data_IF_611659425049
#
_entry.id   IF_611659425049
#
_cell.length_a   1.000
_cell.length_b   1.000
_cell.length_c   1.000
_cell.angle_alpha   90.00
_cell.angle_beta   90.00
_cell.angle_gamma   90.00
#
_symmetry.space_group_name_H-M   'P 1'
#
loop_
_entity.id
_entity.type
_entity.pdbx_description
1 polymer ?
#
# COMPACT_ATOMS: atom_id res chain seq x y z
N UNK A 1 21.31 32.86 8.26
CA UNK A 1 20.30 31.75 7.33
C UNK A 1 19.07 31.73 6.82
N UNK A 2 18.33 31.20 5.77
CA UNK A 2 17.16 31.43 4.81
C UNK A 2 16.15 30.37 5.62
N UNK A 3 15.16 30.63 6.39
CA UNK A 3 14.68 29.05 6.07
C UNK A 3 13.90 28.24 5.20
N UNK A 4 14.44 26.99 5.11
CA UNK A 4 14.32 26.32 3.50
C UNK A 4 12.60 24.99 4.44
N UNK A 5 11.82 25.53 3.57
CA UNK A 5 10.79 24.49 3.62
C UNK A 5 11.09 23.02 3.79
N UNK A 6 11.16 22.32 4.46
CA UNK A 6 11.34 21.13 4.34
C UNK A 6 9.83 19.99 3.86
N UNK A 7 9.88 19.55 3.08
CA UNK A 7 8.32 19.10 2.63
C UNK A 7 8.72 17.40 3.68
N UNK A 8 7.41 17.54 4.44
CA UNK A 8 6.81 16.50 5.37
C UNK A 8 6.59 15.33 4.93
N UNK A 9 5.67 15.24 3.81
CA UNK A 9 5.06 14.36 3.41
C UNK A 9 5.30 13.35 1.94
N UNK A 10 6.43 13.79 1.34
CA UNK A 10 6.64 13.47 0.50
C UNK A 10 6.87 11.94 0.06
N UNK A 11 6.57 11.10 1.03
CA UNK A 11 6.88 9.47 0.88
C UNK A 11 5.42 9.14 1.21
N UNK A 12 4.46 9.71 1.81
CA UNK A 12 3.21 9.42 1.93
C UNK A 12 2.47 9.34 0.78
N UNK A 13 1.68 8.40 0.85
CA UNK A 13 0.60 8.14 -0.39
C UNK A 13 -0.79 9.56 -0.44
N UNK A 14 -0.87 10.05 -1.83
CA UNK A 14 -1.14 10.89 -1.78
C UNK A 14 -3.42 10.82 -1.06
N UNK A 15 -3.89 11.45 -0.54
CA UNK A 15 -4.87 11.50 0.28
C UNK A 15 -6.04 12.41 -0.44
N UNK A 16 -7.03 11.06 -0.97
CA UNK A 16 -8.37 11.92 -0.91
C UNK A 16 -9.22 12.30 0.24
N UNK A 17 -9.52 13.22 0.26
CA UNK A 17 -10.52 13.60 1.53
C UNK A 17 -9.79 13.02 2.71
N UNK A 18 -10.10 12.02 3.55
CA UNK A 18 -9.91 11.45 4.52
C UNK A 18 -9.10 10.27 4.52
N UNK A 19 -9.05 9.81 3.22
CA UNK A 19 -8.75 8.95 3.34
C UNK A 19 -7.11 8.28 2.18
N UNK A 20 -6.24 7.41 2.73
CA UNK A 20 -5.05 7.27 1.64
C UNK A 20 -5.66 6.55 0.12
N UNK A 21 -4.98 6.76 -0.57
CA UNK A 21 -5.29 5.83 -1.79
C UNK A 21 -5.07 4.78 -1.98
N UNK A 22 -4.63 4.15 -1.32
CA UNK A 22 -3.97 2.43 -0.75
C UNK A 22 -5.07 2.27 -0.28
N UNK A 23 -5.81 3.01 0.87
CA UNK A 23 -7.05 2.45 1.26
C UNK A 23 -8.22 2.35 -0.10
N UNK A 24 -8.60 3.39 -0.14
CA UNK A 24 -9.93 3.68 -1.17
C UNK A 24 -10.11 2.61 -2.54
N UNK A 25 -8.68 1.73 -3.02
CA UNK A 25 -8.27 1.43 -4.14
C UNK A 25 -8.59 -0.24 -4.36
N UNK A 26 -8.79 -1.03 -2.70
CA UNK A 26 -9.41 -2.43 -2.28
C UNK A 26 -11.36 -1.78 -2.75
N UNK A 27 -11.84 -0.84 -2.17
CA UNK A 27 -13.16 -0.48 -2.62
C UNK A 27 -13.64 -0.49 -4.00
N UNK A 28 -12.90 0.63 -4.85
CA UNK A 28 -12.90 1.00 -6.19
C UNK A 28 -12.44 -0.71 -6.78
N UNK A 29 -12.15 -0.85 -6.58
CA UNK A 29 -11.88 -2.32 -7.62
C UNK A 29 -13.03 -3.24 -7.21
N UNK A 30 -13.05 -3.29 -5.68
CA UNK A 30 -14.20 -4.00 -5.24
C UNK A 30 -15.74 -3.46 -6.51
N UNK A 31 -15.90 -2.39 -6.05
CA UNK A 31 -17.14 -1.59 -7.42
C UNK A 31 -16.74 -1.83 -8.91
N UNK A 32 -15.84 -1.25 -9.64
CA UNK A 32 -15.40 -1.90 -10.99
C UNK A 32 -16.03 -3.50 -11.41
N UNK A 33 -15.17 -4.39 -10.29
CA UNK A 33 -15.82 -6.18 -10.12
C UNK A 33 -17.22 -6.02 -10.48
N UNK A 34 -17.70 -4.92 -8.99
CA UNK A 34 -19.08 -5.66 -9.36
C UNK A 34 -20.20 -5.06 -9.97
N UNK A 35 -19.32 -3.85 -10.91
CA UNK A 35 -19.97 -3.39 -11.93
C UNK A 35 -20.36 -4.52 -13.26
N UNK A 36 -19.01 -5.43 -13.27
CA UNK A 36 -18.89 -6.18 -14.32
C UNK A 36 -19.64 -7.56 -14.25
N UNK A 37 -20.12 -7.80 -12.71
CA UNK A 37 -20.95 -8.67 -12.65
C UNK A 37 -21.88 -8.60 -12.38
N UNK A 38 -22.41 -7.52 -12.61
CA UNK A 38 -23.83 -6.67 -12.21
C UNK A 38 -24.22 -6.97 -10.45
N UNK A 39 -23.23 -6.66 -9.40
CA UNK A 39 -23.82 -7.25 -8.48
C UNK A 39 -22.86 -5.93 -7.62
N UNK A 40 -23.05 -4.55 -7.87
CA UNK A 40 -22.14 -3.72 -7.83
C UNK A 40 -22.37 -3.22 -6.20
N UNK A 41 -23.92 -3.40 -5.14
CA UNK A 41 -23.46 -2.94 -4.23
C UNK A 41 -22.92 -3.99 -3.33
N UNK A 42 -22.94 -5.39 -3.36
CA UNK A 42 -22.53 -6.52 -2.54
C UNK A 42 -20.95 -6.29 -2.80
N UNK A 43 -20.50 -6.23 -4.35
CA UNK A 43 -19.00 -6.45 -4.42
C UNK A 43 -18.19 -4.71 -3.44
N UNK A 44 -19.16 -3.83 -3.77
CA UNK A 44 -18.69 -2.76 -3.07
C UNK A 44 -19.08 -2.81 -1.60
N UNK A 45 -19.85 -3.32 -0.81
CA UNK A 45 -19.85 -3.66 0.47
C UNK A 45 -18.23 -4.68 0.81
N UNK A 46 -18.17 -5.32 -0.09
CA UNK A 46 -17.18 -6.51 0.60
C UNK A 46 -15.93 -5.70 0.33
N UNK A 47 -15.75 -4.76 -0.59
CA UNK A 47 -14.30 -3.86 -0.99
C UNK A 47 -14.22 -2.93 0.32
N UNK A 48 -15.26 -2.28 0.54
CA UNK A 48 -15.25 -1.77 2.12
C UNK A 48 -15.22 -2.20 3.19
N UNK A 49 -15.45 -3.60 3.59
CA UNK A 49 -15.10 -3.90 4.52
C UNK A 49 -13.47 -5.06 4.65
N UNK A 50 -13.28 -5.08 3.44
CA UNK A 50 -11.57 -5.53 2.97
C UNK A 50 -10.75 -3.84 3.60
N UNK A 51 -11.37 -2.69 2.78
CA UNK A 51 -10.60 -1.28 2.95
C UNK A 51 -10.61 -1.11 4.50
N UNK A 52 -11.67 -1.21 5.30
CA UNK A 52 -11.40 -1.38 6.77
C UNK A 52 -10.85 -2.15 7.44
N UNK A 53 -10.75 -3.62 7.13
CA UNK A 53 -9.49 -4.22 7.60
C UNK A 53 -8.04 -3.82 7.09
N UNK A 54 -7.87 -3.32 5.86
CA UNK A 54 -6.83 -3.05 5.60
C UNK A 54 -6.19 -1.57 6.44
N UNK A 55 -7.32 -1.14 6.55
CA UNK A 55 -6.67 0.11 7.32
C UNK A 55 -6.40 0.37 9.14
N UNK A 56 -7.24 -0.91 9.32
CA UNK A 56 -7.02 -1.29 10.34
C UNK A 56 -5.64 -2.08 10.95
N UNK A 57 -5.16 -3.39 9.88
CA UNK A 57 -3.74 -3.85 9.63
C UNK A 57 -2.91 -2.57 9.76
N UNK A 58 -2.96 -1.83 8.74
CA UNK A 58 -1.89 -0.93 8.51
C UNK A 58 -1.67 -0.14 9.60
N UNK A 59 -2.32 0.65 10.21
CA UNK A 59 -2.83 1.54 11.60
C UNK A 59 -1.33 0.77 12.71
N UNK A 60 -2.26 -0.45 12.98
CA UNK A 60 -1.61 -1.30 13.56
C UNK A 60 0.56 -1.37 13.72
N UNK A 61 0.72 -1.00 12.40
CA UNK A 61 2.62 -1.46 11.95
C UNK A 61 3.08 -0.44 11.27
N UNK A 62 4.13 -0.62 11.39
CA UNK A 62 5.00 0.77 10.66
C UNK A 62 4.99 0.92 9.00
N UNK A 63 5.24 1.84 8.91
CA UNK A 63 5.05 2.12 7.30
C UNK A 63 5.67 0.94 6.59
N UNK A 64 4.93 0.77 5.00
CA UNK A 64 6.21 0.29 4.43
C UNK A 64 6.10 -1.70 5.06
N UNK A 65 5.24 -2.30 6.19
CA UNK A 65 5.34 -3.52 6.27
C UNK A 65 4.89 -4.43 5.32
N UNK A 66 4.14 -3.67 5.01
CA UNK A 66 3.82 -4.43 3.61
C UNK A 66 4.43 -5.05 2.35
N UNK A 67 5.21 -3.89 2.20
CA UNK A 67 6.10 -3.79 0.88
C UNK A 67 7.18 -4.44 1.49
N UNK A 68 7.46 -4.71 2.47
CA UNK A 68 8.83 -5.04 3.62
C UNK A 68 8.49 -6.65 3.46
N UNK A 69 7.24 -7.41 3.36
CA UNK A 69 6.58 -8.60 3.83
C UNK A 69 7.07 -9.32 2.19
N UNK A 70 6.10 -8.17 1.21
CA UNK A 70 6.57 -8.29 -0.15
C UNK A 70 7.75 -8.52 -0.74
N UNK A 71 9.06 -7.80 -0.43
CA UNK A 71 10.31 -7.74 -0.15
C UNK A 71 11.07 -9.29 -0.14
N UNK A 72 10.35 -9.86 1.68
CA UNK A 72 10.60 -11.30 1.84
C UNK A 72 10.24 -12.14 1.06
N UNK A 73 8.96 -12.20 0.45
CA UNK A 73 8.37 -13.04 -0.16
C UNK A 73 9.37 -13.09 -1.93
N UNK A 74 10.10 -12.57 -2.02
CA UNK A 74 10.53 -12.20 -3.76
C UNK A 74 9.49 -11.48 -4.42
N UNK A 75 8.71 -11.31 -4.06
CA UNK A 75 7.75 -10.49 -5.45
C UNK A 75 7.80 -8.91 -5.29
N UNK A 76 8.56 -8.72 -4.42
CA UNK A 76 8.98 -6.95 -4.53
C UNK A 76 9.83 -6.69 -5.31
N UNK A 77 9.14 -5.96 -7.09
CA UNK A 77 10.25 -5.25 -8.18
C UNK A 77 10.24 -3.70 -7.59
N UNK A 78 11.53 -3.83 -7.18
CA UNK A 78 11.61 -2.16 -7.04
C UNK A 78 12.90 -1.57 -8.68
N UNK A 79 12.51 -0.16 -8.52
CA UNK A 79 13.59 0.53 -9.73
C UNK A 79 14.99 0.89 -9.21
N UNK A 80 15.21 0.00 -8.08
CA UNK A 80 16.43 0.70 -7.36
C UNK A 80 17.44 0.26 -8.02
N UNK A 81 18.90 0.65 -8.06
CA UNK A 81 20.29 -0.17 -9.20
C UNK A 81 20.71 -1.30 -8.40
N UNK A 82 20.27 -1.42 -7.12
CA UNK A 82 20.97 -2.71 -6.95
C UNK A 82 19.87 -3.36 -5.52
N UNK A 83 19.49 -3.86 -5.26
CA UNK A 83 17.85 -4.37 -4.31
C UNK A 83 19.09 -5.45 -4.11
N UNK A 84 19.20 -5.95 -2.91
CA UNK A 84 19.59 -7.58 -2.15
C UNK A 84 18.71 -7.98 -2.50
N UNK A 85 19.43 -9.49 -2.60
CA UNK A 85 18.21 -10.65 -2.82
C UNK A 85 17.80 -11.12 -1.27
N UNK A 86 16.63 -11.13 -1.27
CA UNK A 86 15.97 -11.61 0.41
C UNK A 86 16.33 -12.85 0.80
N UNK A 87 16.61 -13.57 -0.04
CA UNK A 87 17.19 -14.90 0.55
C UNK A 87 18.65 -14.69 0.89
N UNK A 88 19.33 -13.84 0.45
CA UNK A 88 20.93 -13.55 1.00
C UNK A 88 20.96 -13.24 2.52
N UNK A 89 21.38 -14.03 3.48
CA UNK A 89 21.52 -13.72 4.79
C UNK A 89 22.89 -13.34 5.60
N UNK A 90 23.54 -13.75 4.28
CA UNK A 90 25.38 -13.67 4.87
C UNK A 90 26.29 -12.85 3.96
N UNK A 91 26.59 -11.68 3.88
CA UNK A 91 27.92 -11.24 2.85
C UNK A 91 29.44 -11.64 3.24
N UNK A 92 29.79 -11.78 2.54
CA UNK A 92 31.31 -12.51 3.13
C UNK A 92 31.98 -11.48 2.27
N UNK A 93 33.30 -10.84 3.29
CA UNK A 93 34.47 -9.81 2.77
C UNK A 93 34.94 -10.09 1.35
#
# INVERSE_FOLDING_TARGET
MKPVKIARRVDEPPHLLLWSADEIAPMLLGLTVGIVIGKALLCFLIGLAVTKLYSRFRDNHPDGVILHLLYWSGLLTTRARCMRNPYIRRFLP
#
